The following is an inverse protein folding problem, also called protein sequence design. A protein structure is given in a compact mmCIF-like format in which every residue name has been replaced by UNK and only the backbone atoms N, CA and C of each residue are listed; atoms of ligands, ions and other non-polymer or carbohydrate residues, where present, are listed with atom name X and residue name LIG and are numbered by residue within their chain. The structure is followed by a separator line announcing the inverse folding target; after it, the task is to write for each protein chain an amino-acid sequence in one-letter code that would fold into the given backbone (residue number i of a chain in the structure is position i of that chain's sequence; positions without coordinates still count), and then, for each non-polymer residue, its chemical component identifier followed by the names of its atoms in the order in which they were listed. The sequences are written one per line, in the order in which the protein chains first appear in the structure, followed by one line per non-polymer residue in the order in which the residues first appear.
data_IF_283986551074
#
_entry.id   IF_283986551074
#
_cell.length_a   1.000
_cell.length_b   1.000
_cell.length_c   1.000
_cell.angle_alpha   90.00
_cell.angle_beta   90.00
_cell.angle_gamma   90.00
#
_symmetry.space_group_name_H-M   'P 1'
#
loop_
_entity.id
_entity.type
_entity.pdbx_description
1 polymer ?
#
# COMPACT_ATOMS: atom_id res chain seq x y z
N UNK A 1 -2.42 -31.85 -23.89
CA UNK A 1 -3.12 -30.99 -23.99
C UNK A 1 -4.20 -30.61 -22.44
N UNK A 2 -4.26 -29.51 -21.41
CA UNK A 2 -4.50 -29.19 -20.31
C UNK A 2 -6.03 -29.91 -20.52
N UNK A 3 -6.50 -30.30 -19.50
CA UNK A 3 -7.69 -30.33 -19.29
C UNK A 3 -8.39 -28.86 -18.32
N UNK A 4 -9.83 -28.91 -18.65
CA UNK A 4 -10.16 -27.66 -18.46
C UNK A 4 -10.63 -27.33 -16.62
N UNK A 5 -10.43 -28.80 -16.21
CA UNK A 5 -10.66 -29.34 -14.80
C UNK A 5 -9.30 -28.64 -14.25
N UNK A 6 -8.15 -29.25 -15.04
CA UNK A 6 -6.69 -29.13 -14.45
C UNK A 6 -6.62 -27.34 -14.33
N UNK A 7 -6.98 -27.00 -15.47
CA UNK A 7 -6.92 -25.57 -15.35
C UNK A 7 -7.80 -24.53 -14.12
N UNK A 8 -9.13 -25.17 -13.64
CA UNK A 8 -9.43 -24.36 -12.75
C UNK A 8 -8.84 -24.79 -11.46
N UNK A 9 -8.03 -26.19 -11.78
CA UNK A 9 -7.64 -26.51 -10.60
C UNK A 9 -6.45 -25.59 -9.77
N UNK A 10 -5.44 -25.45 -10.87
CA UNK A 10 -5.17 -24.13 -10.67
C UNK A 10 -5.16 -22.71 -10.46
N UNK A 11 -5.99 -22.58 -11.70
CA UNK A 11 -6.40 -21.41 -10.98
C UNK A 11 -6.53 -20.87 -9.22
N UNK A 12 -7.53 -21.98 -8.80
CA UNK A 12 -8.22 -21.77 -7.48
C UNK A 12 -6.91 -21.78 -6.44
N UNK A 13 -5.95 -22.39 -6.72
CA UNK A 13 -4.51 -22.57 -5.66
C UNK A 13 -4.08 -21.41 -5.67
N UNK A 14 -3.70 -20.81 -6.95
CA UNK A 14 -3.08 -19.40 -6.80
C UNK A 14 -4.14 -18.06 -6.45
N UNK A 15 -4.84 -17.68 -6.42
CA UNK A 15 -5.98 -17.23 -6.04
C UNK A 15 -5.97 -16.91 -4.53
N UNK A 16 -5.58 -18.52 -3.77
CA UNK A 16 -5.52 -18.57 -2.36
C UNK A 16 -3.99 -17.89 -1.97
N UNK A 17 -3.33 -17.31 -2.73
CA UNK A 17 -2.27 -16.58 -2.67
C UNK A 17 -1.92 -15.24 -2.07
N UNK A 18 -2.90 -14.81 -3.17
CA UNK A 18 -3.40 -13.14 -3.60
C UNK A 18 -3.97 -12.65 -2.17
N UNK A 19 -3.42 -12.04 -1.24
CA UNK A 19 -3.29 -11.26 -0.20
C UNK A 19 -3.45 -9.87 0.00
N UNK A 20 -4.08 -9.18 -0.16
CA UNK A 20 -4.27 -7.50 -0.24
C UNK A 20 -4.14 -7.26 1.46
N UNK A 21 -4.21 -6.13 1.54
CA UNK A 21 -3.66 -5.44 2.49
C UNK A 21 -4.93 -4.10 2.94
N UNK A 22 -5.97 -4.03 3.87
CA UNK A 22 -6.63 -3.10 4.02
C UNK A 22 -6.53 -2.44 5.18
N UNK A 23 -6.45 -1.03 5.61
CA UNK A 23 -6.42 -0.25 6.46
C UNK A 23 -7.63 0.46 6.64
N UNK A 24 -7.97 1.04 7.88
CA UNK A 24 -9.12 2.19 8.26
C UNK A 24 -8.43 2.93 8.73
N UNK A 25 -8.46 4.40 7.99
CA UNK A 25 -7.93 5.16 8.99
C UNK A 25 -9.19 6.44 9.41
N UNK A 26 -9.25 6.73 9.97
CA UNK A 26 -10.33 7.91 11.08
C UNK A 26 -9.77 8.98 10.58
N UNK A 27 -10.99 9.85 10.23
CA UNK A 27 -10.76 11.58 10.01
C UNK A 27 -9.87 11.99 11.01
N UNK A 28 -8.68 13.02 10.12
CA UNK A 28 -7.85 13.66 10.72
C UNK A 28 -7.09 12.97 11.25
N UNK A 29 -6.52 11.56 11.21
CA UNK A 29 -6.09 10.76 12.11
C UNK A 29 -4.84 10.17 11.19
N UNK A 30 -3.66 9.84 11.35
CA UNK A 30 -2.87 8.92 11.17
C UNK A 30 -2.04 7.54 11.15
N UNK A 31 -2.30 6.42 10.09
CA UNK A 31 -1.68 5.44 10.20
C UNK A 31 -0.11 5.75 9.74
N UNK A 32 0.77 5.01 10.19
CA UNK A 32 2.21 4.98 10.23
C UNK A 32 2.73 3.47 9.89
N UNK A 33 3.34 3.19 8.78
CA UNK A 33 3.66 1.81 8.55
C UNK A 33 5.59 1.99 7.97
N UNK A 34 6.01 1.02 9.29
CA UNK A 34 7.59 0.85 9.04
C UNK A 34 8.20 -0.39 8.60
N UNK A 35 9.02 0.15 7.52
CA UNK A 35 9.72 -1.66 6.96
C UNK A 35 11.11 -1.31 7.12
N UNK A 36 11.52 -2.21 6.91
CA UNK A 36 13.35 -2.37 7.29
C UNK A 36 13.83 -2.61 6.37
N UNK A 37 14.69 -1.60 5.32
CA UNK A 37 15.34 -1.78 4.62
C UNK A 37 17.05 -1.23 4.28
N UNK A 38 17.40 -2.00 3.33
CA UNK A 38 18.98 -2.08 3.12
C UNK A 38 19.27 -0.68 2.40
N UNK A 39 20.20 -0.41 2.22
CA UNK A 39 21.31 1.37 1.59
C UNK A 39 21.24 0.22 -0.19
N UNK A 40 20.31 1.20 -1.14
CA UNK A 40 20.24 0.79 -2.57
C UNK A 40 18.85 -0.42 -2.46
N UNK A 41 18.28 -0.46 -1.53
CA UNK A 41 17.15 -1.25 -1.85
C UNK A 41 16.09 0.30 -2.50
N UNK A 42 15.49 -0.53 -3.73
CA UNK A 42 13.88 0.45 -4.26
C UNK A 42 12.85 -0.33 -3.90
N UNK A 43 11.82 0.67 -3.03
CA UNK A 43 10.82 0.34 -2.69
C UNK A 43 9.73 1.05 -3.91
N UNK A 44 8.41 0.31 -3.60
CA UNK A 44 7.66 0.68 -4.26
C UNK A 44 6.00 0.31 -3.25
N UNK A 45 5.38 1.80 -3.59
CA UNK A 45 4.28 1.41 -2.67
C UNK A 45 2.89 1.69 -3.68
N UNK A 46 2.36 0.93 -4.28
CA UNK A 46 0.54 0.87 -4.12
C UNK A 46 0.07 0.44 -3.45
N UNK A 47 -1.24 2.15 -3.38
CA UNK A 47 -2.45 2.06 -2.90
C UNK A 47 -3.71 2.41 -3.41
N UNK A 48 -4.72 1.88 -3.09
CA UNK A 48 -5.80 2.34 -3.28
C UNK A 48 -7.18 2.53 -2.16
N UNK A 49 -7.38 3.65 -2.55
CA UNK A 49 -8.30 3.95 -1.81
C UNK A 49 -10.11 3.82 -1.95
N UNK A 50 -10.51 2.57 -1.41
CA UNK A 50 -11.81 1.71 -1.30
C UNK A 50 -13.32 1.78 -0.92
N UNK A 51 -12.93 2.89 0.16
CA UNK A 51 -14.13 3.61 0.71
C UNK A 51 -13.57 5.04 1.56
N UNK A 52 -14.59 5.61 1.55
CA UNK A 52 -14.09 7.27 1.86
C UNK A 52 -15.06 8.15 1.60
N UNK A 53 -15.21 9.63 2.14
CA UNK A 53 -16.01 10.79 1.48
C UNK A 53 -14.79 12.24 1.54
N UNK A 54 -14.72 12.38 0.61
CA UNK A 54 -13.58 12.95 -0.22
C UNK A 54 -12.05 12.11 -0.27
N UNK A 55 -11.90 11.42 -1.02
CA UNK A 55 -10.54 10.97 -1.89
C UNK A 55 -9.11 11.02 -1.66
N UNK A 56 -8.73 11.77 -0.29
CA UNK A 56 -7.71 12.74 -0.38
C UNK A 56 -7.04 11.71 0.91
N UNK A 57 -6.37 10.28 0.53
CA UNK A 57 -5.32 10.06 1.78
C UNK A 57 -3.84 10.84 1.38
N UNK A 58 -3.49 11.67 2.08
CA UNK A 58 -2.09 12.25 1.95
C UNK A 58 -1.18 10.83 2.10
N UNK A 59 -0.17 11.01 1.41
CA UNK A 59 0.44 9.36 1.59
C UNK A 59 2.44 10.13 1.65
N UNK A 60 2.84 10.18 2.57
CA UNK A 60 3.84 10.63 2.90
C UNK A 60 5.06 9.40 3.12
N UNK A 61 6.43 9.26 2.85
CA UNK A 61 7.35 8.51 2.40
C UNK A 61 8.78 8.50 2.99
N UNK A 62 9.06 8.88 3.98
CA UNK A 62 10.17 9.34 4.38
C UNK A 62 11.29 8.23 5.17
N UNK A 63 12.66 8.54 4.99
CA UNK A 63 13.54 7.73 5.56
C UNK A 63 13.65 7.86 7.13
N UNK A 64 13.70 6.68 7.83
CA UNK A 64 13.48 7.08 9.48
C UNK A 64 15.12 6.51 9.66
N UNK A 65 16.08 7.58 10.18
CA UNK A 65 17.03 7.75 10.64
C UNK A 65 17.13 6.47 12.07
N UNK A 66 16.45 6.74 12.74
CA UNK A 66 16.98 6.16 14.30
C UNK A 66 16.89 3.97 13.65
N UNK A 67 16.46 3.45 12.79
CA UNK A 67 16.67 1.98 12.71
C UNK A 67 16.40 1.39 11.35
N UNK A 68 17.08 2.49 10.27
CA UNK A 68 17.07 2.48 8.85
C UNK A 68 16.09 1.81 8.01
N UNK A 69 14.87 1.96 8.18
CA UNK A 69 13.47 2.02 7.94
C UNK A 69 13.17 3.00 7.40
N UNK A 70 12.41 2.71 6.29
CA UNK A 70 10.93 3.68 5.79
C UNK A 70 9.98 3.57 6.22
N UNK A 71 9.79 4.75 6.58
CA UNK A 71 8.28 5.18 7.30
C UNK A 71 7.16 5.65 6.04
N UNK A 72 6.68 5.01 6.14
CA UNK A 72 5.38 5.80 5.51
C UNK A 72 4.12 5.92 5.99
N UNK A 73 3.75 7.42 5.91
CA UNK A 73 2.74 8.22 6.78
C UNK A 73 1.64 8.13 5.75
N UNK A 74 0.43 7.43 6.00
CA UNK A 74 -0.74 7.96 5.45
C UNK A 74 -1.71 9.06 6.72
N UNK A 75 -2.46 10.05 5.71
CA UNK A 75 -2.87 10.70 6.69
C UNK A 75 -4.18 11.23 6.09
N UNK A 76 -5.60 10.64 6.76
CA UNK A 76 -6.85 11.06 6.40
C UNK A 76 -7.51 12.24 6.23
N UNK A 77 -7.31 13.36 5.36
CA UNK A 77 -7.72 14.64 5.25
C UNK A 77 -9.20 15.16 5.45
N UNK A 78 -10.59 14.15 5.24
CA UNK A 78 -11.93 14.13 5.35
C UNK A 78 -12.39 13.03 4.95
N UNK A 79 -13.52 12.48 6.31
CA UNK A 79 -14.35 11.35 5.82
C UNK A 79 -15.91 11.59 6.05
N UNK A 80 -16.12 12.69 5.20
CA UNK A 80 -17.75 12.99 4.73
C UNK A 80 -18.27 12.77 3.41
N UNK A 81 -18.89 11.87 3.52
CA UNK A 81 -19.45 11.11 2.77
C UNK A 81 -19.28 10.28 1.50
N UNK A 82 -20.40 9.29 1.19
CA UNK A 82 -20.31 7.64 0.77
C UNK A 82 -19.91 8.51 -0.74
N UNK A 83 -19.11 8.69 -1.22
CA UNK A 83 -18.75 8.52 -2.81
C UNK A 83 -17.68 7.47 -3.03
N UNK A 84 -17.97 6.58 -3.51
CA UNK A 84 -17.21 5.72 -4.58
C UNK A 84 -16.12 6.27 -5.56
N UNK A 85 -15.48 6.83 -5.41
CA UNK A 85 -14.14 6.95 -6.01
C UNK A 85 -13.05 6.70 -5.78
N UNK A 86 -12.31 5.68 -7.09
CA UNK A 86 -10.98 4.78 -6.49
C UNK A 86 -10.18 5.29 -7.17
N UNK A 87 -9.32 5.84 -6.01
CA UNK A 87 -8.09 6.62 -6.56
C UNK A 87 -6.80 5.73 -6.50
N UNK A 88 -5.78 5.28 -7.55
CA UNK A 88 -4.89 4.64 -7.65
C UNK A 88 -3.25 4.92 -7.22
N UNK A 89 -2.61 5.59 -6.58
CA UNK A 89 -1.76 5.53 -6.91
C UNK A 89 -0.11 4.75 -6.76
N UNK A 90 1.19 5.16 -7.18
CA UNK A 90 2.10 4.70 -7.39
C UNK A 90 3.22 5.31 -7.00
N UNK A 91 3.92 4.75 -5.80
CA UNK A 91 5.36 6.04 -5.23
C UNK A 91 6.22 4.86 -5.50
N UNK A 92 7.26 5.46 -6.07
CA UNK A 92 8.77 4.57 -6.09
C UNK A 92 9.92 5.55 -5.40
N UNK A 93 10.21 4.67 -4.23
CA UNK A 93 11.44 5.70 -3.27
C UNK A 93 12.66 4.38 -3.74
N UNK A 94 14.03 5.07 -3.54
CA UNK A 94 15.07 4.63 -3.66
C UNK A 94 15.69 4.86 -2.47
N UNK A 95 16.47 4.23 -1.62
CA UNK A 95 17.43 4.97 -0.03
C UNK A 95 18.41 4.79 -1.17
N UNK A 96 18.66 5.96 -1.16
CA UNK A 96 20.50 6.59 -1.59
C UNK A 96 21.12 6.23 0.07
N UNK A 97 22.02 5.43 0.00
CA UNK A 97 23.29 5.63 0.92
C UNK A 97 24.15 6.91 1.10
N UNK A 98 23.59 7.66 1.92
CA UNK A 98 24.73 8.20 2.46
C UNK A 98 25.99 7.21 3.09
N UNK A 99 26.95 7.34 2.34
CA UNK A 99 28.00 6.51 3.36
C UNK A 99 28.99 7.84 3.85
#
# INVERSE_FOLDING_TARGET
MFTLSEVLALLALFSSTASGYFVSIDAHADECFFERVNSGTKMGLMFEVAEGGFLDIDVEVRPHWSDRSALVKLHATNALSPELDTHTGDIGVEKTGLN
#
